data_IF_982534462631
#
_entry.id   IF_982534462631
#
_cell.length_a   1.000
_cell.length_b   1.000
_cell.length_c   1.000
_cell.angle_alpha   90.00
_cell.angle_beta   90.00
_cell.angle_gamma   90.00
#
_symmetry.space_group_name_H-M   'P 1'
#
loop_
_entity.id
_entity.type
_entity.pdbx_description
1 polymer ?
#
# COMPACT_ATOMS: atom_id res chain seq x y z
N UNK A 1 13.38 -10.46 20.96
CA UNK A 1 13.13 -9.68 21.32
C UNK A 1 14.07 -8.33 21.09
N UNK A 2 13.80 -7.81 20.26
CA UNK A 2 14.46 -6.46 19.71
C UNK A 2 14.54 -5.41 20.98
N UNK A 3 15.83 -4.93 21.87
CA UNK A 3 15.43 -4.05 22.87
C UNK A 3 15.27 -3.06 21.94
N UNK A 4 14.69 -2.07 22.63
CA UNK A 4 14.00 -0.41 21.79
C UNK A 4 15.95 -0.10 22.46
N UNK A 5 16.37 0.27 21.21
CA UNK A 5 17.28 0.80 21.37
C UNK A 5 17.38 2.46 21.14
N UNK A 6 19.02 3.22 20.96
CA UNK A 6 18.91 4.92 21.16
C UNK A 6 18.71 5.28 19.79
N UNK A 7 19.08 4.64 18.40
CA UNK A 7 18.26 4.89 17.36
C UNK A 7 16.54 4.54 16.46
N UNK A 8 15.95 4.02 17.59
CA UNK A 8 14.18 3.56 17.90
C UNK A 8 13.87 5.12 18.69
N UNK A 9 14.64 5.73 19.69
CA UNK A 9 13.96 6.36 20.95
C UNK A 9 14.63 7.99 19.79
N UNK A 10 15.75 8.06 18.97
CA UNK A 10 16.00 9.11 18.34
C UNK A 10 15.18 9.53 17.23
N UNK A 11 14.48 8.53 17.04
CA UNK A 11 13.32 8.28 15.59
C UNK A 11 11.84 8.44 16.22
N UNK A 12 11.44 8.48 17.65
CA UNK A 12 10.62 8.86 17.98
C UNK A 12 10.78 10.22 18.69
N UNK A 13 11.65 10.77 18.64
CA UNK A 13 11.77 12.36 18.91
C UNK A 13 11.63 12.93 17.45
N UNK A 14 12.28 12.70 16.32
CA UNK A 14 11.90 12.96 15.13
C UNK A 14 10.84 12.57 14.50
N UNK A 15 10.22 11.99 14.59
CA UNK A 15 8.42 11.66 14.17
C UNK A 15 7.63 12.13 15.55
N UNK A 16 8.13 12.77 16.36
CA UNK A 16 6.97 12.82 17.31
C UNK A 16 5.76 13.96 16.59
N UNK A 17 5.84 14.38 15.82
CA UNK A 17 4.78 14.86 14.93
C UNK A 17 3.70 14.65 14.28
N UNK A 18 3.71 13.24 13.98
CA UNK A 18 3.32 12.03 13.92
C UNK A 18 2.57 10.80 14.80
N UNK A 19 3.14 11.26 16.08
CA UNK A 19 2.92 10.18 17.05
C UNK A 19 2.36 10.86 18.54
N UNK A 20 2.36 12.08 18.37
CA UNK A 20 1.78 12.86 19.39
C UNK A 20 0.87 14.45 18.89
N UNK A 21 -0.05 14.55 19.24
CA UNK A 21 -1.17 15.63 18.77
C UNK A 21 -1.07 16.57 20.03
N UNK A 22 -0.62 17.47 19.86
CA UNK A 22 -0.87 18.71 21.06
C UNK A 22 -2.43 19.05 20.73
N UNK A 23 -3.00 18.97 19.83
CA UNK A 23 -4.23 19.25 19.29
C UNK A 23 -5.55 18.33 19.20
N UNK A 24 -6.54 18.29 19.20
CA UNK A 24 -7.62 16.93 18.75
C UNK A 24 -7.45 16.83 17.25
N UNK A 25 -7.08 16.23 17.00
CA UNK A 25 -7.09 16.14 15.48
C UNK A 25 -9.13 16.33 14.76
N UNK A 26 -9.00 16.83 13.89
CA UNK A 26 -10.18 17.04 12.69
C UNK A 26 -10.35 15.63 12.76
N UNK A 27 -12.05 15.39 12.97
CA UNK A 27 -12.48 14.03 12.41
C UNK A 27 -12.43 13.96 10.75
N UNK A 28 -12.06 13.18 10.32
CA UNK A 28 -11.97 12.96 8.62
C UNK A 28 -12.99 11.74 8.42
N UNK A 29 -14.12 11.70 7.28
CA UNK A 29 -14.57 10.66 7.05
C UNK A 29 -13.70 9.98 5.36
N UNK A 30 -12.54 10.80 5.79
CA UNK A 30 -11.56 10.84 4.54
C UNK A 30 -10.58 9.53 4.95
N UNK A 31 -10.18 8.15 4.25
CA UNK A 31 -9.95 6.95 4.79
C UNK A 31 -9.51 5.82 3.40
N UNK A 32 -8.29 4.94 3.51
CA UNK A 32 -8.13 3.55 2.34
C UNK A 32 -9.81 3.21 2.99
N UNK A 33 -10.30 2.58 2.47
CA UNK A 33 -11.54 1.59 3.02
C UNK A 33 -10.81 0.32 2.34
N UNK A 34 -9.65 0.02 1.68
CA UNK A 34 -9.30 -1.38 1.31
C UNK A 34 -8.28 -1.62 0.40
N UNK A 35 -7.72 -2.49 0.16
CA UNK A 35 -6.79 -3.12 -1.25
C UNK A 35 -7.58 -4.37 -1.47
N UNK A 36 -7.32 -4.21 -2.79
CA UNK A 36 -7.59 -5.90 -3.43
C UNK A 36 -5.90 -6.18 -4.82
N UNK A 37 -5.43 -7.39 -4.35
CA UNK A 37 -4.12 -7.24 -5.13
C UNK A 37 -4.25 -8.92 -6.13
N UNK A 38 -4.66 -8.36 -7.19
CA UNK A 38 -4.13 -9.58 -8.15
C UNK A 38 -2.96 -10.16 -8.37
N UNK A 39 -2.56 -10.79 -7.71
CA UNK A 39 -0.99 -11.78 -8.50
C UNK A 39 -1.18 -12.12 -9.80
N UNK A 40 -0.09 -11.37 -10.44
CA UNK A 40 0.27 -12.35 -11.53
C UNK A 40 1.29 -13.52 -11.39
N UNK A 41 1.43 -14.74 -12.56
CA UNK A 41 1.96 -15.19 -12.31
C UNK A 41 3.48 -15.81 -11.25
N UNK A 42 4.28 -14.45 -10.90
CA UNK A 42 5.00 -14.44 -9.95
C UNK A 42 4.78 -13.29 -9.01
N UNK A 43 3.53 -13.28 -8.75
CA UNK A 43 3.25 -11.83 -7.38
C UNK A 43 3.12 -12.53 -6.38
N UNK A 44 2.77 -11.76 -5.60
CA UNK A 44 2.83 -11.97 -4.23
C UNK A 44 1.49 -11.48 -3.34
N UNK A 45 1.48 -11.60 -1.84
CA UNK A 45 0.15 -11.34 -1.43
C UNK A 45 -0.81 -12.41 -1.63
N UNK A 46 -0.88 -13.77 -1.94
CA UNK A 46 -2.04 -14.34 -2.34
C UNK A 46 -3.22 -14.43 -1.29
N UNK A 47 -5.00 -14.20 -1.79
CA UNK A 47 -5.62 -15.03 -0.74
C UNK A 47 -5.22 -16.14 -0.11
N UNK A 48 -6.36 -16.52 0.18
CA UNK A 48 -6.37 -18.05 1.29
C UNK A 48 -7.44 -18.83 0.40
N UNK A 49 -7.41 -20.38 0.27
CA UNK A 49 -8.21 -20.91 -0.15
C UNK A 49 -8.38 -20.60 -1.75
N UNK A 50 -7.90 -21.24 -2.57
CA UNK A 50 -8.20 -21.51 -4.27
C UNK A 50 -8.36 -19.87 -4.53
N UNK A 51 -8.88 -18.96 -3.68
CA UNK A 51 -8.74 -17.45 -4.06
C UNK A 51 -7.52 -17.11 -4.13
N UNK A 52 -6.93 -16.82 -5.68
CA UNK A 52 -5.48 -16.09 -5.98
C UNK A 52 -5.40 -14.84 -5.60
N UNK A 53 -6.55 -14.08 -5.81
CA UNK A 53 -6.89 -12.12 -5.19
C UNK A 53 -6.36 -12.55 -3.84
N UNK A 54 -5.66 -11.29 -3.33
CA UNK A 54 -5.87 -11.23 -1.97
C UNK A 54 -6.54 -9.70 -1.85
N UNK A 55 -7.63 -9.67 -0.92
CA UNK A 55 -8.01 -8.56 -0.08
C UNK A 55 -8.03 -8.10 1.11
N UNK A 56 -8.09 -7.19 1.81
CA UNK A 56 -7.72 -6.04 2.91
C UNK A 56 -9.40 -5.37 3.06
N UNK A 57 -9.81 -5.43 3.76
CA UNK A 57 -10.77 -4.18 4.08
C UNK A 57 -10.18 -3.37 4.86
N UNK A 58 -10.31 -2.22 5.56
CA UNK A 58 -9.79 -1.33 6.55
C UNK A 58 -10.87 -0.91 7.13
N UNK A 59 -11.00 -0.29 8.41
CA UNK A 59 -11.89 0.55 9.20
C UNK A 59 -11.36 2.28 8.70
N UNK A 60 -12.12 3.16 9.05
CA UNK A 60 -11.97 4.31 9.42
C UNK A 60 -10.85 4.47 10.24
N UNK A 61 -10.72 3.82 11.52
CA UNK A 61 -10.00 3.67 12.63
C UNK A 61 -9.12 2.94 12.37
N UNK A 62 -8.21 2.53 11.29
CA UNK A 62 -7.18 2.13 11.23
C UNK A 62 -6.14 2.46 11.71
N UNK A 63 -5.33 2.05 12.79
CA UNK A 63 -4.45 2.61 13.53
C UNK A 63 -3.01 2.32 12.93
N UNK A 64 -3.12 0.51 12.97
CA UNK A 64 -1.46 -0.42 12.45
C UNK A 64 -2.60 -1.69 11.92
N UNK A 65 -1.12 -1.75 11.43
CA UNK A 65 -0.89 -3.07 10.66
C UNK A 65 0.04 -4.29 11.53
N UNK A 66 -0.83 -5.48 12.02
CA UNK A 66 -0.05 -6.19 13.16
C UNK A 66 -0.11 -8.15 12.28
N UNK A 67 1.31 -8.30 12.31
CA UNK A 67 1.14 -9.99 11.89
C UNK A 67 2.35 -10.75 12.28
N UNK A 68 2.82 -11.81 12.23
CA UNK A 68 3.77 -12.29 11.77
C UNK A 68 4.88 -11.99 10.75
N UNK A 69 6.22 -12.83 10.98
CA UNK A 69 7.64 -12.18 10.13
C UNK A 69 7.23 -12.62 8.78
N UNK A 70 6.98 -12.13 7.67
CA UNK A 70 7.02 -12.36 6.12
C UNK A 70 5.60 -12.34 5.45
N UNK A 71 4.69 -11.89 6.70
CA UNK A 71 2.95 -11.68 6.58
C UNK A 71 2.63 -10.40 5.65
N UNK A 72 3.45 -9.68 4.81
CA UNK A 72 3.71 -8.87 4.05
C UNK A 72 3.14 -7.31 4.55
N UNK A 73 3.45 -7.11 5.83
CA UNK A 73 2.91 -5.65 6.45
C UNK A 73 3.62 -4.78 5.71
N UNK A 74 4.94 -4.54 5.55
CA UNK A 74 5.80 -3.63 4.91
C UNK A 74 5.32 -3.31 3.28
N UNK A 75 4.86 -4.45 3.10
CA UNK A 75 4.73 -4.72 1.07
C UNK A 75 3.21 -4.05 0.70
N UNK A 76 2.14 -4.43 1.97
CA UNK A 76 1.04 -3.21 2.11
C UNK A 76 1.43 -1.66 1.88
N UNK A 77 2.15 -1.38 3.08
CA UNK A 77 2.46 0.09 3.10
C UNK A 77 3.24 -0.11 2.09
N UNK A 78 4.30 -0.18 0.84
CA UNK A 78 5.09 0.62 0.51
C UNK A 78 4.37 0.19 -1.02
N UNK A 79 3.00 -0.73 -1.12
CA UNK A 79 1.94 -0.64 -2.12
C UNK A 79 0.88 0.48 -2.49
N UNK A 80 0.89 0.81 -0.76
CA UNK A 80 -0.07 2.40 -0.81
C UNK A 80 0.81 3.22 -0.96
N UNK A 81 2.50 3.52 -0.65
CA UNK A 81 2.88 4.54 -0.71
C UNK A 81 3.35 5.22 -2.47
N UNK A 82 3.66 3.77 -3.18
CA UNK A 82 4.02 4.27 -4.54
C UNK A 82 2.46 4.39 -5.39
N UNK A 83 1.67 4.00 -5.08
CA UNK A 83 -0.07 3.98 -5.76
C UNK A 83 0.10 6.03 -5.50
N UNK A 84 0.19 6.40 -4.13
CA UNK A 84 -0.55 7.28 -3.26
C UNK A 84 0.56 8.65 -4.06
N UNK A 85 1.79 8.40 -4.14
CA UNK A 85 2.59 9.17 -4.59
C UNK A 85 2.83 8.89 -6.04
N UNK A 86 3.21 7.90 -6.58
CA UNK A 86 3.81 7.65 -7.92
C UNK A 86 5.26 7.75 -8.00
N UNK A 87 6.05 7.96 -7.05
CA UNK A 87 7.04 7.96 -6.66
C UNK A 87 7.52 6.04 -6.06
N UNK A 88 9.13 5.93 -6.55
CA UNK A 88 9.49 4.56 -5.69
C UNK A 88 10.55 4.76 -5.30
N UNK A 89 11.75 3.79 -4.31
CA UNK A 89 12.55 4.01 -3.73
C UNK A 89 13.70 3.71 -4.46
N UNK A 90 13.29 2.61 -5.56
CA UNK A 90 14.18 1.77 -6.51
C UNK A 90 13.30 1.43 -7.52
N UNK A 91 14.11 0.88 -8.51
CA UNK A 91 13.76 0.53 -9.70
C UNK A 91 13.49 -1.37 -9.08
N UNK A 92 14.07 -2.00 -8.58
CA UNK A 92 13.71 -3.15 -8.12
C UNK A 92 12.44 -3.03 -7.17
N UNK A 93 12.36 -1.88 -6.54
CA UNK A 93 10.88 -2.04 -5.46
C UNK A 93 9.88 -2.09 -6.73
N UNK A 94 10.19 -0.84 -7.48
CA UNK A 94 9.25 -0.84 -8.42
C UNK A 94 8.70 -2.08 -9.07
N UNK A 95 9.93 -3.02 -9.65
CA UNK A 95 10.18 -3.99 -10.68
C UNK A 95 9.00 -5.30 -9.78
N UNK A 96 9.48 -5.24 -8.32
CA UNK A 96 8.88 -5.89 -7.78
C UNK A 96 7.07 -5.96 -7.63
N UNK A 97 7.00 -5.07 -7.36
CA UNK A 97 5.27 -4.11 -7.51
C UNK A 97 4.73 -4.72 -8.94
N UNK A 98 5.78 -4.72 -10.14
CA UNK A 98 4.63 -5.25 -11.20
C UNK A 98 4.93 -6.82 -11.43
N UNK A 99 5.21 -7.29 -10.51
CA UNK A 99 5.05 -9.12 -10.04
C UNK A 99 3.86 -9.23 -10.25
N UNK A 100 2.56 -8.29 -9.63
CA UNK A 100 1.55 -7.94 -9.41
C UNK A 100 0.82 -7.83 -10.93
N UNK A 101 -0.50 -8.34 -11.42
CA UNK A 101 -1.46 -8.03 -12.28
C UNK A 101 -2.16 -6.41 -12.41
N UNK A 102 -2.55 -6.78 -11.43
CA UNK A 102 -2.96 -5.09 -11.29
C UNK A 102 -3.88 -5.21 -9.51
N UNK A 103 -3.66 -3.76 -9.29
CA UNK A 103 -3.89 -3.40 -7.29
C UNK A 103 -4.63 -2.70 -7.72
N UNK A 104 -5.95 -2.97 -7.22
CA UNK A 104 -7.02 -1.84 -6.64
C UNK A 104 -7.38 -1.26 -5.03
N UNK A 105 -7.08 0.42 -4.96
CA UNK A 105 -6.99 0.73 -3.94
C UNK A 105 -8.15 1.66 -3.53
N UNK A 106 -8.95 1.09 -2.86
CA UNK A 106 -10.78 1.77 -2.64
C UNK A 106 -10.60 3.00 -1.47
N UNK A 107 -10.81 4.52 -2.08
CA UNK A 107 -10.12 5.87 -1.59
C UNK A 107 -11.73 6.00 -1.06
N UNK A 108 -12.20 6.31 0.38
CA UNK A 108 -13.54 6.91 0.65
C UNK A 108 -12.99 8.69 0.92
N UNK A 109 -13.09 9.25 -0.34
CA UNK A 109 -13.36 10.84 0.10
C UNK A 109 -14.90 11.63 -0.45
N UNK A 110 -15.00 10.44 -1.65
CA UNK A 110 -16.41 10.42 -2.50
C UNK A 110 -16.26 9.11 -3.00
N UNK A 111 -16.09 8.23 -2.73
CA UNK A 111 -15.72 6.72 -2.70
C UNK A 111 -15.30 6.82 -4.22
N UNK A 112 -13.70 6.85 -4.43
CA UNK A 112 -13.24 6.36 -5.45
C UNK A 112 -12.08 4.92 -5.57
N UNK A 113 -12.19 4.61 -6.74
CA UNK A 113 -11.67 3.16 -6.83
C UNK A 113 -10.08 3.85 -7.51
N UNK A 114 -9.13 3.60 -7.03
CA UNK A 114 -7.90 3.80 -7.95
C UNK A 114 -7.03 2.43 -8.29
N UNK A 115 -7.05 2.65 -9.39
CA UNK A 115 -6.54 0.88 -10.29
C UNK A 115 -5.50 1.33 -10.65
N UNK A 116 -4.05 0.76 -9.85
CA UNK A 116 -2.47 0.55 -10.71
C UNK A 116 -2.79 -0.84 -11.63
N UNK A 117 -1.97 -0.38 -12.65
CA UNK A 117 -1.89 -1.26 -14.01
C UNK A 117 -0.60 -1.30 -14.10
N UNK A 118 0.17 -2.13 -13.70
CA UNK A 118 1.80 -2.59 -14.03
C UNK A 118 1.56 -2.63 -15.65
N UNK A 119 2.68 -1.35 -15.69
CA UNK A 119 2.89 -2.02 -17.27
C UNK A 119 4.49 -2.31 -17.16
N UNK A 120 4.36 -3.79 -17.76
CA UNK A 120 5.55 -4.26 -17.90
C UNK A 120 6.09 -4.43 -19.50
N UNK A 121 7.14 -3.56 -20.13
CA UNK A 121 7.12 -3.75 -21.41
C UNK A 121 8.04 -5.40 -21.54
N UNK A 122 7.77 -5.71 -22.64
CA UNK A 122 9.04 -6.43 -22.71
C UNK A 122 10.47 -6.34 -23.19
N UNK A 123 11.31 -7.52 -22.03
CA UNK A 123 12.95 -6.91 -21.92
C UNK A 123 13.82 -6.29 -22.47
N UNK A 124 13.28 -6.03 -23.99
CA UNK A 124 13.86 -5.26 -24.85
C UNK A 124 14.26 -3.65 -24.51
N UNK A 125 13.16 -3.20 -24.44
CA UNK A 125 13.23 -1.67 -23.58
C UNK A 125 12.22 -1.72 -22.35
N UNK A 126 14.16 -0.99 -21.25
CA UNK A 126 13.56 -1.43 -19.90
C UNK A 126 12.83 0.04 -19.62
N UNK A 127 11.96 0.45 -20.03
CA UNK A 127 10.43 1.14 -19.23
C UNK A 127 9.45 0.64 -18.79
N UNK A 128 9.73 0.67 -17.49
CA UNK A 128 8.37 0.30 -16.19
C UNK A 128 7.48 1.48 -16.65
N UNK A 129 6.13 1.67 -16.97
CA UNK A 129 5.27 2.51 -16.97
C UNK A 129 3.82 2.42 -15.82
N UNK A 130 3.96 3.34 -15.02
CA UNK A 130 2.93 3.38 -14.18
C UNK A 130 1.88 3.48 -14.76
N UNK A 131 1.03 3.17 -14.92
CA UNK A 131 -0.79 3.32 -15.24
C UNK A 131 -1.53 3.59 -14.07
N UNK A 132 -2.35 4.49 -13.49
CA UNK A 132 -3.07 4.67 -12.92
C UNK A 132 -4.52 5.14 -13.52
N UNK A 133 -5.31 4.23 -13.25
CA UNK A 133 -6.68 4.79 -13.43
C UNK A 133 -7.62 4.93 -12.05
N UNK A 134 -8.29 6.55 -12.61
CA UNK A 134 -8.95 6.79 -11.22
C UNK A 134 -10.75 6.75 -11.35
N UNK A 135 -11.44 5.57 -10.71
CA UNK A 135 -13.00 6.02 -11.02
C UNK A 135 -13.35 6.34 -10.43
N UNK A 136 -14.74 6.92 -10.52
CA UNK A 136 -15.63 7.48 -8.86
C UNK A 136 -16.83 6.55 -9.15
N UNK A 137 -16.77 6.11 -7.87
CA UNK A 137 -17.91 4.90 -7.76
C UNK A 137 -19.15 6.13 -7.77
N UNK A 138 -20.20 6.11 -9.12
CA UNK A 138 -21.74 6.72 -9.02
C UNK A 138 -22.45 5.23 -8.10
N UNK A 139 -23.27 6.08 -7.29
CA UNK A 139 -24.04 5.25 -6.10
C UNK A 139 -25.44 5.25 -7.18
#
# INVERSE_FOLDING_TARGET
MSKAGFPSLKKAFYNHKLCIFMEKPNITDKYIKGVLIEPGDQGYLKGKNEQNTFIVDFSNDLNCIIGGRGTGKSTILNILEVIFTLESHSYDNLRFLCKNEYIIVNFVCIEYLLKFIPQVKNMVIMSVRIFLKIEHLKR
#
